data_IF_546289465455
#
_entry.id   IF_546289465455
#
_cell.length_a   1.000
_cell.length_b   1.000
_cell.length_c   1.000
_cell.angle_alpha   90.00
_cell.angle_beta   90.00
_cell.angle_gamma   90.00
#
_symmetry.space_group_name_H-M   'P 1'
#
loop_
_entity.id
_entity.type
_entity.pdbx_description
1 polymer ?
#
# COMPACT_ATOMS: atom_id res chain seq x y z
N UNK A 1 1.06 0.21 12.80
CA UNK A 1 1.84 -0.99 13.09
C UNK A 1 0.70 -2.09 14.07
N UNK A 2 -0.18 -1.62 14.64
CA UNK A 2 -1.68 -2.34 15.13
C UNK A 2 -2.05 -2.54 13.74
N UNK A 3 -2.65 -2.91 12.57
CA UNK A 3 -3.33 -3.43 11.61
C UNK A 3 -2.07 -4.98 11.31
N UNK A 4 -1.24 -4.71 11.70
CA UNK A 4 -0.31 -5.95 11.81
C UNK A 4 -0.32 -7.27 12.60
N UNK A 5 -0.55 -6.40 13.95
CA UNK A 5 -0.74 -7.22 15.05
C UNK A 5 -1.87 -7.97 14.83
N UNK A 6 -3.53 -7.19 14.56
CA UNK A 6 -4.81 -7.44 14.35
C UNK A 6 -4.94 -9.06 13.17
N UNK A 7 -4.06 -8.60 11.99
CA UNK A 7 -4.32 -9.59 11.06
C UNK A 7 -3.03 -11.11 11.97
N UNK A 8 -1.68 -10.77 12.43
CA UNK A 8 -1.51 -11.91 12.96
C UNK A 8 -2.35 -12.69 14.24
N UNK A 9 -3.09 -12.13 14.86
CA UNK A 9 -4.28 -12.45 15.64
C UNK A 9 -5.02 -13.18 15.33
N UNK A 10 -5.93 -12.57 14.05
CA UNK A 10 -6.65 -13.47 13.21
C UNK A 10 -6.49 -14.85 12.51
N UNK A 11 -4.74 -14.86 11.98
CA UNK A 11 -4.65 -16.12 11.56
C UNK A 11 -4.06 -16.67 11.97
N UNK A 12 -3.55 -16.47 13.69
CA UNK A 12 -3.36 -17.55 14.88
C UNK A 12 -4.80 -18.27 15.12
N UNK A 13 -5.92 -17.73 15.42
CA UNK A 13 -7.18 -17.93 15.95
C UNK A 13 -7.49 -19.48 14.65
N UNK A 14 -7.71 -18.78 13.27
CA UNK A 14 -7.95 -19.12 12.30
C UNK A 14 -7.09 -20.67 12.07
N UNK A 15 -5.56 -20.89 12.05
CA UNK A 15 -5.11 -21.93 12.35
C UNK A 15 -5.36 -22.73 13.39
N UNK A 16 -5.73 -22.29 15.14
CA UNK A 16 -5.89 -22.85 15.91
C UNK A 16 -7.44 -23.88 15.54
N UNK A 17 -8.30 -23.45 14.87
CA UNK A 17 -9.38 -24.12 14.66
C UNK A 17 -9.23 -25.41 13.15
N UNK A 18 -8.25 -24.73 12.85
CA UNK A 18 -7.69 -25.45 11.39
C UNK A 18 -7.63 -27.26 12.43
N UNK A 19 -6.71 -27.50 13.00
CA UNK A 19 -5.90 -27.71 13.93
C UNK A 19 -6.98 -28.80 14.44
N UNK A 20 -7.98 -28.08 15.48
CA UNK A 20 -8.83 -28.53 16.17
C UNK A 20 -9.55 -29.36 14.84
N UNK A 21 -10.02 -28.86 13.84
CA UNK A 21 -10.76 -29.77 12.97
C UNK A 21 -9.93 -31.09 12.15
N UNK A 22 -8.68 -31.16 12.20
CA UNK A 22 -7.94 -32.21 11.72
C UNK A 22 -7.97 -33.05 12.76
N UNK A 23 -7.90 -32.79 13.79
CA UNK A 23 -7.37 -33.79 15.13
C UNK A 23 -8.86 -34.29 14.92
N UNK A 24 -9.68 -33.72 15.36
CA UNK A 24 -11.16 -34.45 15.06
C UNK A 24 -11.25 -35.43 13.61
N UNK A 25 -11.09 -35.13 12.53
CA UNK A 25 -10.79 -36.15 11.28
C UNK A 25 -9.75 -37.32 11.73
N UNK A 26 -8.50 -36.95 12.36
CA UNK A 26 -7.28 -38.10 12.42
C UNK A 26 -7.80 -38.66 13.93
N UNK A 27 -8.81 -38.64 14.51
CA UNK A 27 -9.11 -39.28 15.87
C UNK A 27 -10.09 -40.71 14.96
N UNK A 28 -9.20 -42.06 14.47
CA UNK A 28 -9.61 -42.84 14.35
C UNK A 28 -10.81 -43.34 15.27
N UNK A 29 -12.02 -43.96 15.33
CA UNK A 29 -11.93 -44.73 16.39
C UNK A 29 -11.28 -45.74 16.89
N UNK A 30 -11.67 -45.73 18.04
CA UNK A 30 -10.92 -46.34 18.94
C UNK A 30 -10.87 -48.12 18.83
N UNK A 31 -9.76 -48.96 18.99
CA UNK A 31 -9.68 -50.39 17.90
C UNK A 31 -10.79 -51.02 19.12
N UNK A 32 -11.79 -51.57 18.56
CA UNK A 32 -12.61 -52.31 19.46
C UNK A 32 -11.93 -53.58 19.81
N UNK A 33 -11.80 -54.35 20.79
CA UNK A 33 -11.12 -55.17 21.37
C UNK A 33 -11.35 -56.86 20.96
N UNK A 34 -10.62 -57.27 20.48
CA UNK A 34 -10.66 -59.03 19.75
C UNK A 34 -11.19 -59.75 20.69
N UNK A 35 -12.64 -60.25 20.64
CA UNK A 35 -12.69 -61.10 21.05
C UNK A 35 -12.25 -62.74 21.20
N UNK A 36 -11.71 -63.51 22.42
CA UNK A 36 -10.96 -64.98 22.10
C UNK A 36 -12.01 -65.75 21.50
N UNK A 37 -11.15 -67.43 20.94
CA UNK A 37 -12.05 -67.80 20.21
C UNK A 37 -12.71 -68.96 20.72
N UNK A 38 -14.16 -68.59 20.60
CA UNK A 38 -15.61 -69.61 20.95
C UNK A 38 -16.02 -70.46 19.84
N UNK A 39 -15.95 -71.92 20.06
CA UNK A 39 -16.14 -73.16 19.06
C UNK A 39 -17.76 -72.76 18.83
N UNK A 40 -17.61 -73.21 17.30
CA UNK A 40 -18.39 -73.54 16.78
C UNK A 40 -19.94 -73.49 16.52
N UNK A 41 -20.21 -71.88 16.23
CA UNK A 41 -21.76 -71.66 16.17
C UNK A 41 -21.86 -71.18 14.65
N UNK A 42 -23.31 -72.22 13.76
CA UNK A 42 -23.29 -71.97 12.83
C UNK A 42 -23.58 -70.48 11.97
N UNK A 43 -22.77 -70.34 11.15
CA UNK A 43 -22.84 -69.01 10.23
C UNK A 43 -24.06 -68.36 10.24
N UNK A 44 -25.02 -67.53 11.12
CA UNK A 44 -25.79 -66.94 10.94
C UNK A 44 -26.37 -66.28 9.42
N UNK A 45 -27.12 -66.91 8.24
CA UNK A 45 -27.27 -66.25 7.34
C UNK A 45 -27.10 -64.50 7.60
N UNK A 46 -26.17 -63.80 6.81
CA UNK A 46 -26.23 -62.69 6.42
C UNK A 46 -27.06 -62.53 6.26
N UNK A 47 -28.51 -61.80 6.76
CA UNK A 47 -29.59 -61.09 6.15
C UNK A 47 -29.19 -60.59 4.54
N UNK A 48 -29.29 -60.88 3.56
CA UNK A 48 -28.79 -60.61 2.03
C UNK A 48 -30.04 -59.38 1.83
N UNK A 49 -30.83 -59.39 2.46
CA UNK A 49 -32.06 -58.01 2.30
C UNK A 49 -31.33 -57.19 3.53
N UNK A 50 -31.06 -57.11 4.68
CA UNK A 50 -30.60 -56.07 5.40
C UNK A 50 -29.30 -55.98 4.33
N UNK A 51 -28.45 -56.54 4.32
CA UNK A 51 -27.25 -55.89 3.51
C UNK A 51 -27.47 -55.26 2.11
N UNK A 52 -28.26 -55.56 1.19
CA UNK A 52 -28.69 -54.86 0.31
C UNK A 52 -29.69 -53.59 0.31
N UNK A 53 -30.75 -53.22 1.76
CA UNK A 53 -31.19 -52.21 2.44
C UNK A 53 -29.90 -51.25 2.27
N UNK A 54 -28.86 -51.54 3.47
CA UNK A 54 -27.67 -50.98 3.54
C UNK A 54 -26.92 -50.52 2.40
N UNK A 55 -26.75 -51.02 1.19
CA UNK A 55 -26.35 -51.12 0.20
C UNK A 55 -26.68 -50.17 -0.70
N UNK A 56 -28.35 -50.56 -0.66
CA UNK A 56 -29.02 -48.80 -1.05
C UNK A 56 -29.14 -48.08 -0.31
N UNK A 57 -29.06 -47.68 0.94
CA UNK A 57 -29.24 -46.40 1.95
C UNK A 57 -27.78 -45.97 1.51
N UNK A 58 -26.77 -46.09 1.17
CA UNK A 58 -25.42 -46.07 1.42
C UNK A 58 -25.41 -45.18 -0.28
N UNK A 59 -25.95 -45.88 -1.40
CA UNK A 59 -25.88 -45.15 -2.14
C UNK A 59 -26.59 -44.03 -2.33
N UNK A 60 -27.81 -44.02 -1.76
CA UNK A 60 -28.63 -42.57 -1.49
C UNK A 60 -27.60 -41.40 -0.98
N UNK A 61 -26.91 -41.88 -0.17
CA UNK A 61 -26.25 -40.98 1.26
C UNK A 61 -25.03 -40.30 -0.08
N UNK A 62 -24.12 -41.61 -0.74
CA UNK A 62 -23.23 -41.28 -1.90
C UNK A 62 -23.86 -40.44 -3.05
N UNK A 63 -24.69 -40.29 -3.32
CA UNK A 63 -25.60 -39.35 -4.43
C UNK A 63 -25.64 -38.17 -4.33
N UNK A 64 -26.16 -38.25 -2.84
CA UNK A 64 -26.40 -36.97 -1.98
C UNK A 64 -25.43 -35.78 -1.88
N UNK A 65 -24.18 -37.09 -1.49
CA UNK A 65 -23.05 -36.48 -0.77
C UNK A 65 -22.28 -35.61 -2.50
N UNK A 66 -22.63 -36.68 -3.83
CA UNK A 66 -21.89 -35.87 -4.68
C UNK A 66 -22.83 -35.01 -5.23
N UNK A 67 -23.78 -34.42 -4.91
CA UNK A 67 -24.49 -33.04 -5.74
C UNK A 67 -24.10 -32.54 -4.41
N UNK A 68 -23.74 -32.15 -3.13
CA UNK A 68 -23.35 -31.01 -2.14
C UNK A 68 -21.91 -30.82 -2.71
N UNK A 69 -20.89 -32.40 -3.18
CA UNK A 69 -19.53 -31.58 -3.90
C UNK A 69 -19.81 -31.04 -5.40
N UNK A 70 -20.64 -31.04 -5.95
CA UNK A 70 -20.63 -30.25 -7.31
C UNK A 70 -21.32 -28.89 -7.00
N UNK A 71 -21.94 -28.81 -5.96
CA UNK A 71 -22.33 -27.35 -5.46
C UNK A 71 -21.41 -26.84 -5.17
N UNK A 72 -20.45 -27.39 -3.89
CA UNK A 72 -19.31 -27.08 -3.29
C UNK A 72 -18.50 -26.23 -4.47
N UNK A 73 -18.15 -27.41 -5.55
CA UNK A 73 -16.98 -26.91 -6.49
C UNK A 73 -17.44 -25.86 -7.35
N UNK A 74 -18.90 -25.91 -7.72
CA UNK A 74 -19.43 -24.63 -8.19
C UNK A 74 -19.18 -23.23 -7.71
N UNK A 75 -19.30 -23.74 -5.96
CA UNK A 75 -19.06 -22.17 -5.27
C UNK A 75 -17.84 -21.64 -5.29
N UNK A 76 -16.70 -22.74 -5.27
CA UNK A 76 -15.19 -22.33 -5.18
C UNK A 76 -14.81 -21.69 -6.23
N UNK A 77 -15.26 -22.41 -7.48
CA UNK A 77 -15.90 -21.79 -9.04
C UNK A 77 -15.84 -20.31 -8.72
N UNK A 78 -16.98 -20.03 -8.62
CA UNK A 78 -17.48 -18.87 -8.51
C UNK A 78 -16.74 -17.93 -7.69
N UNK A 79 -16.02 -18.21 -6.55
CA UNK A 79 -15.64 -17.53 -5.69
C UNK A 79 -13.79 -17.00 -6.06
N UNK A 80 -13.32 -18.55 -6.30
CA UNK A 80 -12.35 -18.13 -7.54
C UNK A 80 -12.13 -16.64 -8.83
N UNK A 81 -13.17 -17.36 -9.61
CA UNK A 81 -13.79 -15.93 -10.29
C UNK A 81 -13.53 -14.42 -10.03
N UNK A 82 -14.45 -14.63 -8.82
CA UNK A 82 -15.08 -13.20 -8.26
C UNK A 82 -13.24 -12.85 -7.55
N UNK A 83 -12.55 -13.62 -6.64
CA UNK A 83 -11.42 -13.38 -6.40
C UNK A 83 -10.46 -12.89 -7.32
N UNK A 84 -10.24 -13.88 -8.52
CA UNK A 84 -9.35 -13.03 -9.66
C UNK A 84 -10.08 -12.04 -10.25
N UNK A 85 -11.20 -11.39 -10.03
CA UNK A 85 -11.79 -10.54 -10.48
C UNK A 85 -11.40 -9.30 -9.55
N UNK A 86 -11.08 -9.37 -8.67
CA UNK A 86 -10.68 -8.55 -7.82
C UNK A 86 -8.92 -8.43 -7.58
N UNK A 87 -8.54 -9.55 -7.78
CA UNK A 87 -7.13 -9.78 -8.22
C UNK A 87 -6.43 -8.99 -9.18
N UNK A 88 -7.06 -9.04 -9.95
CA UNK A 88 -6.80 -8.12 -11.00
C UNK A 88 -7.27 -6.88 -11.04
N UNK A 89 -6.06 -6.20 -10.77
CA UNK A 89 -6.81 -4.53 -10.56
C UNK A 89 -6.74 -4.25 -12.07
N UNK A 90 -8.69 -4.17 -11.83
CA UNK A 90 -8.62 -3.20 -13.12
C UNK A 90 -7.61 -1.86 -13.36
N UNK A 91 -6.88 -1.65 -14.88
CA UNK A 91 -5.72 -0.76 -15.11
C UNK A 91 -6.09 0.36 -14.50
N UNK A 92 -5.62 0.51 -13.65
CA UNK A 92 -5.91 1.79 -12.60
C UNK A 92 -6.27 3.10 -13.77
N UNK A 93 -7.38 4.00 -13.24
CA UNK A 93 -8.18 5.08 -14.31
C UNK A 93 -6.77 5.96 -14.58
N UNK A 94 -6.36 5.46 -15.60
CA UNK A 94 -4.88 6.22 -16.23
C UNK A 94 -5.20 8.11 -15.36
N UNK A 95 -4.88 7.84 -14.97
CA UNK A 95 -4.72 9.87 -14.06
C UNK A 95 -4.77 10.84 -15.32
N UNK A 96 -5.49 11.31 -14.90
CA UNK A 96 -5.79 12.21 -16.58
C UNK A 96 -4.41 12.75 -16.75
N UNK A 97 -4.18 12.65 -18.33
CA UNK A 97 -2.54 13.12 -18.45
C UNK A 97 -2.05 14.56 -18.19
N UNK A 98 -2.98 15.33 -18.36
CA UNK A 98 -3.25 17.02 -17.73
C UNK A 98 -2.47 16.97 -16.52
N UNK A 99 -3.43 15.83 -15.30
CA UNK A 99 -3.20 15.84 -13.59
C UNK A 99 -1.94 15.31 -13.48
N UNK A 100 -1.48 14.18 -14.24
CA UNK A 100 0.01 13.95 -14.17
C UNK A 100 1.15 14.75 -14.52
N UNK A 101 0.86 15.85 -15.66
CA UNK A 101 2.11 16.75 -16.33
C UNK A 101 1.89 17.86 -14.88
N UNK A 102 0.37 18.11 -14.58
CA UNK A 102 0.66 19.30 -13.38
C UNK A 102 1.43 18.79 -11.72
N UNK A 103 1.21 17.45 -11.64
CA UNK A 103 1.75 17.23 -10.30
C UNK A 103 3.27 17.27 -10.49
N UNK A 104 3.79 16.55 -11.74
CA UNK A 104 5.38 16.44 -12.03
C UNK A 104 5.77 17.99 -12.08
N UNK A 105 4.94 18.89 -12.80
CA UNK A 105 5.49 20.55 -12.65
C UNK A 105 5.70 21.46 -11.17
N UNK A 106 4.39 21.02 -10.11
CA UNK A 106 4.59 21.58 -8.95
C UNK A 106 5.74 20.54 -8.61
N UNK A 107 5.85 19.40 -8.75
CA UNK A 107 6.91 18.89 -7.45
C UNK A 107 8.47 19.22 -8.09
N UNK A 108 8.39 19.45 -9.29
CA UNK A 108 9.74 20.48 -9.88
C UNK A 108 10.04 21.52 -9.45
N UNK A 109 9.00 22.75 -9.36
CA UNK A 109 8.71 23.49 -8.52
C UNK A 109 8.95 23.65 -7.10
N UNK A 110 8.64 22.99 -6.33
CA UNK A 110 9.33 22.51 -5.03
C UNK A 110 10.04 22.21 -5.25
N UNK A 111 11.12 21.25 -5.92
CA UNK A 111 12.00 20.63 -5.63
C UNK A 111 13.45 22.22 -5.93
N UNK A 112 13.01 23.06 -6.88
CA UNK A 112 13.72 24.10 -7.06
C UNK A 112 13.53 25.16 -5.88
N UNK A 113 12.87 25.46 -5.02
CA UNK A 113 12.52 26.32 -4.21
C UNK A 113 13.29 25.24 -2.69
N UNK A 114 13.31 24.43 -2.54
CA UNK A 114 14.29 23.52 -1.78
C UNK A 114 15.27 23.83 -1.39
N UNK A 115 15.94 23.86 -3.23
CA UNK A 115 17.47 24.12 -3.56
C UNK A 115 17.68 25.13 -3.09
N UNK A 116 16.69 26.39 -3.69
CA UNK A 116 17.42 28.14 -2.96
C UNK A 116 17.43 28.08 -2.10
N UNK A 117 15.96 27.45 -0.82
CA UNK A 117 16.37 27.85 0.61
C UNK A 117 17.69 27.23 1.00
N UNK A 118 18.06 25.89 0.75
CA UNK A 118 19.18 25.23 1.18
C UNK A 118 20.36 26.30 0.63
N UNK A 119 20.27 26.67 -0.30
CA UNK A 119 21.43 27.76 -0.61
C UNK A 119 21.44 29.04 0.37
N UNK A 120 20.37 29.56 0.25
CA UNK A 120 19.97 30.75 1.22
C UNK A 120 20.24 30.41 2.71
N UNK A 121 20.18 29.33 3.25
CA UNK A 121 20.88 28.58 5.05
C UNK A 121 22.21 28.63 4.88
N UNK A 122 22.84 28.16 3.72
CA UNK A 122 23.98 28.01 3.38
C UNK A 122 24.61 29.43 3.64
N UNK A 123 24.35 30.48 2.36
CA UNK A 123 24.95 31.74 2.21
C UNK A 123 24.13 32.58 3.86
N UNK A 124 23.82 32.30 4.84
CA UNK A 124 23.48 33.13 5.84
C UNK A 124 24.50 32.83 6.87
N UNK A 125 24.87 31.21 6.80
CA UNK A 125 25.83 30.41 7.52
C UNK A 125 26.96 31.22 7.40
N UNK A 126 26.95 31.09 6.18
CA UNK A 126 28.47 32.04 5.90
C UNK A 126 28.41 33.18 6.37
N UNK A 127 27.35 34.48 5.93
CA UNK A 127 27.84 35.63 6.36
C UNK A 127 27.63 36.13 8.06
N UNK A 128 27.35 34.80 8.60
CA UNK A 128 27.40 34.60 10.05
C UNK A 128 28.67 34.65 10.58
N UNK A 129 29.26 33.24 10.06
CA UNK A 129 30.51 33.40 10.51
C UNK A 129 31.98 33.95 10.06
N UNK A 130 31.25 35.11 8.74
CA UNK A 130 32.30 36.52 8.37
C UNK A 130 31.78 37.61 9.44
N UNK A 131 31.03 37.19 10.28
CA UNK A 131 30.52 38.76 10.83
C UNK A 131 31.31 38.06 12.22
N UNK A 132 31.38 37.06 12.41
CA UNK A 132 32.03 36.75 13.87
C UNK A 132 33.67 37.01 13.75
N UNK A 133 33.66 36.30 12.78
CA UNK A 133 35.13 36.84 12.63
C UNK A 133 35.99 38.24 12.88
N UNK A 134 35.19 39.11 11.62
CA UNK A 134 35.24 40.39 12.39
C UNK A 134 34.90 40.92 13.29
N UNK A 135 34.11 40.77 14.09
CA UNK A 135 33.93 41.10 15.36
C UNK A 135 34.86 40.64 16.26
N UNK A 136 35.87 39.44 15.85
CA UNK A 136 36.90 38.71 17.05
C UNK A 136 38.02 39.87 16.73
N UNK A 137 38.60 39.84 15.36
CA UNK A 137 39.28 40.64 15.07
C UNK A 137 39.08 42.14 15.62
N UNK A 138 38.65 42.55 15.40
CA UNK A 138 38.24 44.34 16.12
C UNK A 138 38.06 44.20 17.38
N UNK A 139 37.36 43.57 18.09
CA UNK A 139 37.90 43.25 19.61
C UNK A 139 39.29 42.73 19.68
N UNK A 140 40.18 42.19 19.31
CA UNK A 140 41.26 41.70 19.09
C UNK A 140 42.11 43.74 18.59
N UNK A 141 41.59 44.28 18.42
CA UNK A 141 42.20 46.03 17.84
C UNK A 141 43.12 45.31 16.37
N UNK A 142 43.03 44.33 16.11
CA UNK A 142 43.40 43.80 14.47
C UNK A 142 42.55 43.94 13.18
N UNK A 143 43.07 45.03 12.81
CA UNK A 143 42.37 45.75 11.54
C UNK A 143 43.29 44.67 10.31
N UNK A 144 41.97 43.90 9.65
CA UNK A 144 42.30 42.68 8.66
C UNK A 144 41.27 43.39 7.19
N UNK A 145 41.95 44.39 6.13
CA UNK A 145 41.24 44.40 5.20
C UNK A 145 40.49 43.70 4.43
N UNK A 146 41.02 42.65 4.44
CA UNK A 146 40.52 41.41 3.68
C UNK A 146 39.15 40.70 4.20
N UNK A 147 39.60 40.79 5.57
CA UNK A 147 37.85 40.12 6.08
C UNK A 147 36.77 41.65 5.81
N UNK A 148 36.79 42.56 5.63
CA UNK A 148 36.28 43.28 5.40
C UNK A 148 35.46 42.92 3.69
N UNK A 149 36.61 42.48 3.05
CA UNK A 149 36.24 42.12 1.31
C UNK A 149 35.35 41.08 1.31
N UNK A 150 35.82 39.55 2.44
CA UNK A 150 34.76 38.40 2.69
C UNK A 150 33.95 38.58 3.05
N UNK A 151 33.78 39.52 3.90
CA UNK A 151 31.94 39.97 4.76
C UNK A 151 31.23 40.72 3.27
N UNK A 152 31.84 41.85 2.64
CA UNK A 152 31.15 41.73 1.57
C UNK A 152 30.61 40.90 0.68
N UNK A 153 31.65 39.98 0.32
CA UNK A 153 31.23 38.96 -0.50
C UNK A 153 30.12 37.91 0.23
N UNK A 154 30.18 37.64 1.29
CA UNK A 154 29.70 37.07 1.74
C UNK A 154 27.92 37.46 1.83
N UNK A 155 28.21 38.77 2.43
CA UNK A 155 26.35 39.70 2.15
C UNK A 155 26.01 39.76 0.61
N UNK A 156 26.72 40.23 -0.41
CA UNK A 156 26.26 40.20 -1.64
C UNK A 156 25.86 38.62 -2.35
N UNK A 157 26.33 37.42 -1.64
CA UNK A 157 26.10 36.05 -1.78
C UNK A 157 24.27 35.96 -1.52
N UNK A 158 24.78 36.28 -0.21
CA UNK A 158 23.23 36.03 1.01
C UNK A 158 21.99 37.21 0.45
N UNK A 159 22.63 37.63 -0.07
CA UNK A 159 21.31 39.00 -1.13
C UNK A 159 20.71 38.34 -2.28
N UNK A 160 21.74 37.33 -3.41
CA UNK A 160 21.33 36.98 -4.13
C UNK A 160 20.89 35.88 -4.27
N UNK A 161 20.80 34.73 -2.97
CA UNK A 161 20.21 33.73 -2.62
C UNK A 161 19.17 34.37 -2.08
N UNK A 162 18.89 35.23 -1.37
CA UNK A 162 17.43 35.49 -0.90
C UNK A 162 16.31 36.01 -1.67
N UNK A 163 17.55 36.51 -3.01
CA UNK A 163 16.42 37.07 -4.43
C UNK A 163 16.23 36.04 -4.85
N UNK A 164 17.21 34.69 -5.01
CA UNK A 164 16.29 33.31 -6.03
C UNK A 164 15.57 32.68 -5.20
N UNK A 165 15.57 32.60 -3.77
CA UNK A 165 15.06 31.89 -3.41
C UNK A 165 13.01 32.44 -3.50
N UNK A 166 12.89 33.71 -3.15
CA UNK A 166 12.14 34.65 -3.40
C UNK A 166 11.50 34.50 -5.07
N UNK A 167 11.81 34.59 -5.86
CA UNK A 167 11.43 33.95 -7.17
C UNK A 167 11.32 32.72 -7.16
N UNK A 168 12.04 32.07 -6.57
CA UNK A 168 11.85 30.23 -6.61
C UNK A 168 10.07 30.18 -5.87
N UNK A 169 9.99 30.93 -4.87
CA UNK A 169 8.90 30.85 -4.06
C UNK A 169 7.83 31.61 -5.09
N UNK A 170 7.78 32.70 -5.55
CA UNK A 170 7.37 33.54 -6.43
C UNK A 170 6.56 32.67 -7.95
N UNK A 171 7.64 31.93 -8.51
CA UNK A 171 7.31 30.73 -9.34
C UNK A 171 6.52 29.61 -8.92
N UNK A 172 6.75 29.15 -7.35
CA UNK A 172 6.04 27.93 -7.24
C UNK A 172 4.49 28.45 -6.95
N UNK A 173 3.92 29.52 -6.07
CA UNK A 173 3.17 30.19 -5.84
C UNK A 173 2.47 30.38 -7.81
N UNK A 174 2.83 30.77 -8.26
CA UNK A 174 2.08 31.01 -9.21
C UNK A 174 1.85 29.61 -9.92
N UNK A 175 2.84 28.98 -10.71
CA UNK A 175 2.22 27.76 -11.08
C UNK A 175 0.88 27.05 -9.81
N UNK A 176 1.10 26.79 -8.70
CA UNK A 176 -0.01 26.47 -7.86
C UNK A 176 -1.29 27.33 -8.24
N UNK A 177 -1.61 28.70 -8.35
CA UNK A 177 -2.73 29.51 -8.57
C UNK A 177 -3.19 29.35 -10.00
N UNK A 178 -2.58 29.26 -10.70
CA UNK A 178 -2.83 29.33 -12.38
C UNK A 178 -3.97 28.21 -12.59
N UNK A 179 -3.63 27.06 -12.07
CA UNK A 179 -4.76 26.00 -12.21
C UNK A 179 -6.41 26.46 -11.75
N UNK A 180 -6.18 26.97 -10.66
CA UNK A 180 -7.17 27.13 -9.86
C UNK A 180 -8.15 28.46 -10.33
N UNK A 181 -7.16 29.42 -11.17
CA UNK A 181 -7.31 30.29 -11.62
C UNK A 181 -8.03 29.90 -13.36
N UNK A 182 -7.49 29.44 -14.04
CA UNK A 182 -8.10 28.40 -15.22
C UNK A 182 -9.40 28.08 -14.64
N UNK A 183 -9.53 27.29 -13.68
CA UNK A 183 -11.08 26.38 -13.29
C UNK A 183 -11.64 27.54 -13.27
N UNK A 184 -12.00 28.59 -12.44
CA UNK A 184 -12.54 29.93 -12.17
C UNK A 184 -12.66 30.58 -13.19
N UNK A 185 -12.04 30.57 -13.77
CA UNK A 185 -12.34 31.21 -15.57
C UNK A 185 -13.47 30.21 -16.54
N UNK A 186 -13.66 29.31 -16.19
CA UNK A 186 -14.10 28.33 -17.07
C UNK A 186 -13.71 28.11 -18.41
N UNK A 187 -12.17 28.22 -18.36
CA UNK A 187 -11.12 28.15 -19.59
C UNK A 187 -11.40 26.75 -20.02
N UNK A 188 -11.44 25.83 -18.97
CA UNK A 188 -11.46 24.53 -19.02
C UNK A 188 -12.53 23.68 -19.98
N UNK A 189 -13.72 24.39 -19.87
CA UNK A 189 -14.59 23.73 -20.96
C UNK A 189 -14.82 24.11 -22.31
N UNK A 190 -13.99 25.17 -22.63
CA UNK A 190 -14.52 25.55 -24.28
C UNK A 190 -12.83 24.70 -25.04
N UNK A 191 -12.00 23.61 -24.81
CA UNK A 191 -11.35 22.91 -25.89
C UNK A 191 -11.70 21.49 -25.85
N UNK A 192 -12.94 20.80 -25.72
CA UNK A 192 -12.89 19.52 -25.68
C UNK A 192 -14.77 19.71 -26.98
N UNK A 193 -15.05 20.67 -27.47
CA UNK A 193 -16.40 20.77 -28.11
C UNK A 193 -16.53 20.97 -29.39
N UNK A 194 -15.59 21.03 -30.39
CA UNK A 194 -15.90 20.97 -31.64
C UNK A 194 -15.03 20.12 -32.53
N UNK A 195 -16.03 19.10 -32.44
CA UNK A 195 -15.72 18.05 -33.48
C UNK A 195 -17.29 17.45 -33.87
N UNK A 196 -17.78 17.22 -35.39
CA UNK A 196 -19.01 16.84 -35.68
C UNK A 196 -19.99 18.10 -36.09
N UNK A 197 -19.69 18.59 -37.71
CA UNK A 197 -20.83 18.60 -38.30
C UNK A 197 -20.22 18.56 -39.47
#
# INVERSE_FOLDING_TARGET
>A
MTQIDELQSRITRALDRISQGVEGLSAAPAPVPEPEPVPDAPAEPVDSGAAEAEIAALQVALDEEKMANAQLEERVRMLHVRLEEQVTPAPAPEPDAALQEQLAAQREGMAELDTELQRLRLSNDMLRRTSEEMRAALEANVGEPHLINKAMLAELEALRAARAAEEAEMRAVLGALEPVLAEAAGTDAASGGEAVQ
#
